data_IF_168731216188
#
_entry.id   IF_168731216188
#
_cell.length_a   1.000
_cell.length_b   1.000
_cell.length_c   1.000
_cell.angle_alpha   90.00
_cell.angle_beta   90.00
_cell.angle_gamma   90.00
#
_symmetry.space_group_name_H-M   'P 1'
#
loop_
_entity.id
_entity.type
_entity.pdbx_description
1 polymer ?
#
# COMPACT_ATOMS: atom_id res chain seq x y z
N UNK A 1 -13.72 -5.79 5.22
CA UNK A 1 -12.62 -6.39 6.34
C UNK A 1 -12.92 -7.80 6.92
N UNK A 2 -13.68 -8.37 7.14
CA UNK A 2 -13.76 -9.77 7.09
C UNK A 2 -12.96 -10.61 6.45
N UNK A 3 -12.75 -10.32 5.07
CA UNK A 3 -11.52 -10.68 3.98
C UNK A 3 -10.29 -10.91 4.30
N UNK A 4 -9.87 -9.52 4.53
CA UNK A 4 -8.34 -9.25 5.29
C UNK A 4 -8.01 -9.76 5.97
N UNK A 5 -8.84 -10.17 7.31
CA UNK A 5 -8.82 -10.64 8.29
C UNK A 5 -8.44 -12.22 7.79
N UNK A 6 -9.81 -12.85 7.20
CA UNK A 6 -9.39 -14.36 6.95
C UNK A 6 -8.04 -14.68 6.05
N UNK A 7 -7.86 -13.36 5.33
CA UNK A 7 -6.40 -13.56 4.77
C UNK A 7 -5.03 -13.45 5.29
N UNK A 8 -5.44 -12.75 6.26
CA UNK A 8 -4.49 -12.74 7.15
C UNK A 8 -3.88 -14.06 7.94
N UNK A 9 -4.87 -14.15 8.77
CA UNK A 9 -5.04 -15.68 8.91
C UNK A 9 -4.74 -16.45 8.23
N UNK A 10 -4.73 -17.18 7.06
CA UNK A 10 -4.06 -17.76 6.48
C UNK A 10 -2.50 -17.64 5.71
N UNK A 11 -2.35 -16.65 5.86
CA UNK A 11 -0.65 -16.07 5.75
C UNK A 11 0.08 -16.26 7.06
N UNK A 12 -0.45 -15.50 8.01
CA UNK A 12 0.29 -15.45 9.29
C UNK A 12 0.48 -16.59 10.26
N UNK A 13 -0.61 -17.38 9.92
CA UNK A 13 -0.89 -18.71 11.11
C UNK A 13 -1.69 -18.11 12.11
N UNK A 14 -1.99 -16.93 12.40
CA UNK A 14 -2.46 -16.43 13.79
C UNK A 14 -4.20 -16.54 13.67
N UNK A 15 -4.83 -16.80 14.52
CA UNK A 15 -6.19 -16.64 15.45
C UNK A 15 -6.52 -15.54 14.95
N UNK A 16 -8.18 -16.31 15.11
CA UNK A 16 -9.03 -14.42 14.68
C UNK A 16 -8.88 -13.21 15.88
N UNK A 17 -8.84 -13.75 17.11
CA UNK A 17 -8.46 -13.07 18.02
C UNK A 17 -7.26 -12.21 18.09
N UNK A 18 -6.45 -13.35 17.90
CA UNK A 18 -4.99 -12.11 17.58
C UNK A 18 -4.58 -11.48 16.73
N UNK A 19 -5.39 -11.55 15.10
CA UNK A 19 -5.58 -10.53 14.25
C UNK A 19 -6.55 -9.34 14.81
N UNK A 20 -7.66 -9.53 15.38
CA UNK A 20 -8.12 -8.36 16.09
C UNK A 20 -7.97 -7.62 16.86
N UNK A 21 -6.76 -8.08 17.79
CA UNK A 21 -6.16 -7.48 18.67
C UNK A 21 -5.12 -6.77 18.28
N UNK A 22 -4.21 -6.95 17.33
CA UNK A 22 -3.45 -6.08 16.67
C UNK A 22 -3.79 -4.67 16.69
N UNK A 23 -2.51 -3.57 16.65
CA UNK A 23 -2.80 -2.30 16.35
C UNK A 23 -3.13 -2.46 14.97
N UNK A 24 -4.02 -1.54 14.67
CA UNK A 24 -4.26 -1.24 13.53
C UNK A 24 -3.12 -0.63 12.09
N UNK A 25 -2.42 -0.34 12.64
CA UNK A 25 -1.08 0.18 11.83
C UNK A 25 -0.52 -1.34 11.37
N UNK A 26 -0.24 -2.11 12.74
CA UNK A 26 0.34 -3.59 12.42
C UNK A 26 -0.36 -4.42 11.37
N UNK A 27 -1.92 -4.00 11.43
CA UNK A 27 -2.19 -5.17 10.79
C UNK A 27 -2.43 -4.33 9.34
N UNK A 28 -2.49 -3.57 8.82
CA UNK A 28 -2.47 -2.35 7.41
C UNK A 28 -1.33 -2.85 7.20
N UNK A 29 0.01 -2.83 7.98
CA UNK A 29 1.20 -3.41 7.27
C UNK A 29 1.84 -4.78 6.92
N UNK A 30 0.94 -5.40 7.70
CA UNK A 30 0.81 -6.91 7.28
C UNK A 30 -0.21 -7.45 6.33
N UNK A 31 -0.52 -7.16 6.00
CA UNK A 31 -1.94 -7.00 5.06
C UNK A 31 -1.41 -6.63 3.90
N UNK A 32 -0.53 -5.56 3.70
CA UNK A 32 0.19 -4.78 2.75
C UNK A 32 1.43 -6.11 2.27
N UNK A 33 1.97 -6.28 2.94
CA UNK A 33 3.32 -7.11 3.04
C UNK A 33 3.44 -8.38 2.54
N UNK A 34 1.54 -9.34 2.69
CA UNK A 34 1.69 -10.76 2.35
C UNK A 34 0.85 -10.38 0.57
N UNK A 35 0.41 -9.14 0.60
CA UNK A 35 0.11 -8.96 -0.64
C UNK A 35 0.90 -8.55 -2.12
N UNK A 36 1.83 -8.01 -1.55
CA UNK A 36 3.17 -7.47 -2.16
C UNK A 36 3.92 -8.71 -2.49
N UNK A 37 4.25 -9.38 -1.42
CA UNK A 37 4.31 -10.86 -1.55
C UNK A 37 3.92 -11.40 -2.59
N UNK A 38 2.80 -12.17 -2.49
CA UNK A 38 2.07 -13.09 -3.36
C UNK A 38 1.61 -12.43 -4.70
N UNK A 39 1.76 -10.95 -5.08
CA UNK A 39 2.19 -10.80 -6.14
C UNK A 39 3.70 -10.67 -6.92
N UNK A 40 4.63 -10.83 -5.94
CA UNK A 40 5.79 -10.84 -6.75
C UNK A 40 6.14 -12.01 -7.23
N UNK A 41 5.42 -13.18 -6.62
CA UNK A 41 5.18 -14.95 -7.25
C UNK A 41 5.42 -15.10 -8.50
N UNK A 42 4.61 -13.94 -9.02
CA UNK A 42 4.18 -14.06 -10.20
C UNK A 42 4.97 -13.35 -11.64
N UNK A 43 5.25 -13.81 -12.83
CA UNK A 43 6.17 -12.40 -13.76
C UNK A 43 5.17 -11.82 -14.55
N UNK A 44 4.39 -11.73 -14.13
CA UNK A 44 3.46 -10.50 -14.38
C UNK A 44 3.33 -9.60 -13.18
N UNK A 45 3.16 -9.87 -12.31
CA UNK A 45 3.06 -9.10 -10.82
C UNK A 45 4.14 -8.36 -10.39
N UNK A 46 5.25 -8.56 -11.15
CA UNK A 46 6.67 -8.56 -10.59
C UNK A 46 6.54 -7.07 -12.04
N UNK A 47 6.29 -7.24 -13.20
CA UNK A 47 6.72 -6.45 -13.56
C UNK A 47 4.99 -4.88 -13.43
N UNK A 48 4.12 -5.41 -12.85
CA UNK A 48 3.62 -4.42 -12.30
C UNK A 48 3.76 -3.52 -11.42
N UNK A 49 4.39 -3.97 -10.32
CA UNK A 49 5.50 -3.68 -9.09
C UNK A 49 6.44 -2.85 -9.82
N UNK A 50 7.22 -3.01 -10.83
CA UNK A 50 8.38 -2.53 -11.36
C UNK A 50 7.45 -1.03 -11.58
N UNK A 51 6.56 -1.04 -12.43
CA UNK A 51 5.76 -0.09 -13.21
C UNK A 51 4.67 0.52 -12.09
N UNK A 52 4.62 0.26 -10.91
CA UNK A 52 3.90 1.21 -9.64
C UNK A 52 5.10 1.45 -9.57
N UNK A 53 6.04 1.37 -9.17
CA UNK A 53 7.67 2.02 -8.63
C UNK A 53 7.91 3.32 -9.56
N UNK A 54 7.75 2.45 -10.83
CA UNK A 54 8.67 4.07 -12.01
C UNK A 54 7.49 5.30 -11.47
N UNK A 55 6.20 4.54 -11.51
CA UNK A 55 5.17 5.55 -11.52
C UNK A 55 5.24 6.56 -10.18
N UNK A 56 5.41 6.23 -9.56
CA UNK A 56 5.93 6.98 -7.94
C UNK A 56 6.92 7.54 -7.54
N UNK A 57 8.21 7.04 -8.68
CA UNK A 57 9.36 7.81 -8.57
C UNK A 57 9.05 9.27 -9.77
N UNK A 58 8.21 8.82 -10.89
CA UNK A 58 7.97 10.08 -11.77
C UNK A 58 6.55 11.14 -11.41
N UNK A 59 6.01 10.67 -10.66
CA UNK A 59 4.50 11.05 -10.12
C UNK A 59 5.54 12.36 -9.05
N UNK A 60 5.05 14.09 -9.96
CA UNK A 60 5.40 15.13 -9.02
C UNK A 60 4.29 15.15 -8.13
N UNK A 61 5.40 15.09 -6.77
CA UNK A 61 5.49 15.71 -5.59
C UNK A 61 3.61 16.51 -5.56
N UNK A 62 2.37 16.39 -5.76
CA UNK A 62 1.30 17.22 -5.93
C UNK A 62 1.34 18.13 -4.60
N UNK A 63 1.87 17.67 -3.45
CA UNK A 63 2.21 18.81 -1.89
C UNK A 63 3.42 19.51 -2.28
N UNK A 64 4.06 19.10 -2.91
CA UNK A 64 5.55 19.91 -3.62
C UNK A 64 4.75 21.46 -4.46
N UNK A 65 4.45 20.71 -5.46
CA UNK A 65 3.15 21.79 -6.47
C UNK A 65 2.60 22.72 -6.09
N UNK A 66 1.35 22.19 -5.13
CA UNK A 66 0.91 22.95 -4.00
C UNK A 66 1.64 24.23 -3.34
N UNK A 67 3.07 23.91 -2.83
CA UNK A 67 3.54 24.95 -2.38
C UNK A 67 4.61 25.38 -3.41
N UNK A 68 4.57 25.11 -4.22
CA UNK A 68 5.13 26.10 -5.40
C UNK A 68 4.47 27.46 -6.10
N UNK A 69 5.43 28.41 -5.74
CA UNK A 69 4.95 29.78 -6.09
C UNK A 69 3.77 30.43 -7.62
N UNK A 70 3.89 29.01 -8.57
CA UNK A 70 2.89 29.09 -9.50
C UNK A 70 1.54 28.72 -9.10
N UNK A 71 1.45 27.95 -8.05
CA UNK A 71 0.15 27.24 -8.23
C UNK A 71 -0.61 28.37 -7.26
N UNK A 72 -0.25 29.12 -6.63
CA UNK A 72 -0.36 30.38 -5.37
C UNK A 72 -1.03 31.36 -6.02
N UNK A 73 -0.63 31.92 -7.60
CA UNK A 73 -1.05 32.23 -8.13
C UNK A 73 -2.54 32.79 -9.08
N UNK A 74 -3.23 31.61 -8.81
CA UNK A 74 -4.17 31.75 -9.87
C UNK A 74 -5.45 31.63 -9.30
N UNK A 75 -5.36 31.60 -7.86
CA UNK A 75 -6.25 31.16 -6.79
C UNK A 75 -6.17 33.11 -6.32
N UNK A 76 -6.32 34.49 -6.91
CA UNK A 76 -6.40 35.75 -6.81
C UNK A 76 -7.89 36.06 -6.87
#
# INVERSE_FOLDING_TARGET
MMENISYLILKSKMSFPEVMHLPYGVFLSLLKHFRIFDIQQSPEGRKMLAKAKILYETEPEIERIKNSKFYKGVTG
#
